data_IF_283523547779
#
_entry.id   IF_283523547779
#
_cell.length_a   1.000
_cell.length_b   1.000
_cell.length_c   1.000
_cell.angle_alpha   90.00
_cell.angle_beta   90.00
_cell.angle_gamma   90.00
#
_symmetry.space_group_name_H-M   'P 1'
#
loop_
_entity.id
_entity.type
_entity.pdbx_description
1 polymer ?
#
# COMPACT_ATOMS: atom_id res chain seq x y z
N UNK A 1 -6.30 -2.57 2.72
CA UNK A 1 -4.80 -2.01 2.43
C UNK A 1 -5.51 -0.43 1.65
N UNK A 2 -6.62 -0.48 0.86
CA UNK A 2 -6.97 0.47 0.13
C UNK A 2 -7.57 1.44 1.17
N UNK A 3 -8.23 1.10 1.84
CA UNK A 3 -8.74 2.07 3.18
C UNK A 3 -7.62 2.34 4.28
N UNK A 4 -6.31 1.79 4.44
CA UNK A 4 -5.25 2.30 4.77
C UNK A 4 -4.49 3.27 4.18
N UNK A 5 -4.53 3.53 2.86
CA UNK A 5 -3.54 4.40 1.45
C UNK A 5 -4.80 5.32 1.98
N UNK A 6 -5.88 5.27 1.50
CA UNK A 6 -6.87 6.56 1.34
C UNK A 6 -6.55 7.49 3.02
N UNK A 7 -6.91 6.29 4.31
CA UNK A 7 -6.89 7.13 5.35
C UNK A 7 -5.40 7.97 5.39
N UNK A 8 -4.38 7.63 4.75
CA UNK A 8 -3.10 8.23 4.62
C UNK A 8 -2.79 9.25 3.99
N UNK A 9 -3.52 9.26 3.11
CA UNK A 9 -3.66 10.36 1.57
C UNK A 9 -4.37 11.61 1.90
N UNK A 10 -5.75 11.13 2.68
CA UNK A 10 -6.73 11.95 3.04
C UNK A 10 -5.86 13.03 4.29
N UNK A 11 -5.08 12.09 5.01
CA UNK A 11 -4.31 13.06 6.55
C UNK A 11 -3.43 14.07 5.57
N UNK A 12 -2.97 14.06 4.25
CA UNK A 12 -1.95 14.93 3.79
C UNK A 12 -2.60 15.70 3.32
N UNK A 13 -3.73 15.84 2.80
CA UNK A 13 -4.71 16.91 2.40
C UNK A 13 -4.64 16.20 1.13
N UNK A 14 -4.89 15.38 0.55
CA UNK A 14 -4.61 14.82 -0.75
C UNK A 14 -5.94 14.48 -1.34
N UNK A 15 -6.41 14.91 -2.35
CA UNK A 15 -7.94 14.42 -3.41
C UNK A 15 -7.84 13.70 -3.36
N UNK A 16 -8.51 12.32 -3.31
CA UNK A 16 -8.48 10.54 -3.28
C UNK A 16 -8.79 10.58 -5.06
N UNK A 17 -9.87 11.32 -5.74
CA UNK A 17 -10.18 11.31 -6.77
C UNK A 17 -8.85 11.76 -8.02
N UNK A 18 -8.24 12.70 -7.81
CA UNK A 18 -7.26 12.79 -8.48
C UNK A 18 -5.71 11.85 -8.39
N UNK A 19 -6.08 10.79 -9.26
CA UNK A 19 -5.03 9.89 -9.80
C UNK A 19 -3.92 10.47 -10.40
N UNK A 20 -2.83 9.84 -10.55
CA UNK A 20 -1.49 9.61 -11.19
C UNK A 20 -1.88 9.39 -12.39
N UNK A 21 -2.19 7.89 -12.81
CA UNK A 21 -2.33 6.88 -13.59
C UNK A 21 -3.52 6.71 -13.76
N UNK A 22 -4.69 6.02 -12.91
CA UNK A 22 -6.32 5.99 -12.52
C UNK A 22 -6.68 7.41 -12.75
N UNK A 23 -7.59 7.47 -14.18
CA UNK A 23 -8.25 8.94 -13.88
C UNK A 23 -9.76 8.23 -14.70
N UNK A 24 -10.33 7.38 -13.95
CA UNK A 24 -12.09 7.02 -14.02
C UNK A 24 -12.99 8.13 -13.60
N UNK A 25 -13.82 9.14 -13.86
CA UNK A 25 -14.59 9.85 -13.41
C UNK A 25 -15.55 8.86 -12.60
N UNK A 26 -15.92 8.17 -12.66
CA UNK A 26 -16.75 7.25 -12.01
C UNK A 26 -16.03 6.81 -10.82
N UNK A 27 -14.46 6.69 -10.04
CA UNK A 27 -14.09 6.14 -9.45
C UNK A 27 -13.64 7.41 -8.19
N UNK A 28 -13.66 7.64 -7.41
CA UNK A 28 -13.80 8.64 -6.36
C UNK A 28 -12.20 8.27 -5.39
N UNK A 29 -11.56 7.46 -5.78
CA UNK A 29 -10.18 7.05 -4.93
C UNK A 29 -9.36 6.69 -5.98
N UNK A 30 -9.10 7.25 -7.43
CA UNK A 30 -8.11 6.81 -8.31
C UNK A 30 -6.65 6.83 -7.67
N UNK A 31 -6.32 8.02 -6.86
CA UNK A 31 -5.52 8.06 -5.93
C UNK A 31 -4.86 7.23 -4.90
N UNK A 32 -5.79 6.79 -4.17
CA UNK A 32 -5.56 5.98 -4.06
C UNK A 32 -5.07 4.42 -4.51
N UNK A 33 -5.89 4.40 -5.29
CA UNK A 33 -5.89 3.23 -6.24
C UNK A 33 -4.46 3.09 -6.87
N UNK A 34 -3.91 4.22 -7.36
CA UNK A 34 -2.07 4.59 -7.83
C UNK A 34 -1.23 3.77 -6.79
N UNK A 35 -1.28 4.62 -5.18
CA UNK A 35 -0.71 4.48 -4.29
C UNK A 35 -0.47 3.02 -3.38
N UNK A 36 -2.04 2.41 -3.77
CA UNK A 36 -2.04 0.82 -3.62
C UNK A 36 -1.09 -0.05 -4.40
N UNK A 37 -1.37 0.41 -6.07
CA UNK A 37 -0.44 -0.35 -6.70
C UNK A 37 1.42 -1.57 -6.29
N UNK A 38 1.74 -0.35 -6.16
CA UNK A 38 3.13 -1.06 -5.08
C UNK A 38 3.13 -1.99 -4.69
N UNK A 39 1.89 -2.14 -3.34
CA UNK A 39 1.84 -2.69 -2.21
C UNK A 39 0.87 -3.98 -2.66
N UNK A 40 0.35 -4.28 -4.00
CA UNK A 40 -0.56 -5.52 -4.55
C UNK A 40 0.56 -6.19 -4.20
N UNK A 41 1.47 -6.79 -4.82
CA UNK A 41 2.15 -8.17 -4.88
C UNK A 41 2.61 -8.96 -3.35
N UNK A 42 2.10 -7.96 -2.12
CA UNK A 42 1.72 -8.57 -0.83
C UNK A 42 0.77 -9.10 -0.52
N UNK A 43 -0.49 -8.74 -1.52
CA UNK A 43 -1.72 -9.32 -0.95
C UNK A 43 -1.82 -10.70 -2.41
N UNK A 44 -1.09 -10.43 -3.57
CA UNK A 44 -0.64 -11.41 -4.58
C UNK A 44 0.15 -12.69 -3.99
N UNK A 45 1.12 -12.71 -2.84
CA UNK A 45 1.90 -13.41 -2.22
C UNK A 45 1.14 -14.22 -1.10
N UNK A 46 0.59 -13.54 -0.25
CA UNK A 46 -0.24 -14.35 0.41
C UNK A 46 -1.44 -14.89 -0.25
N UNK A 47 -2.00 -14.80 -1.41
CA UNK A 47 -2.93 -15.26 -2.04
C UNK A 47 -2.41 -16.65 -2.19
N UNK A 48 -1.60 -16.65 -2.78
CA UNK A 48 -0.88 -17.41 -4.00
C UNK A 48 -0.47 -19.01 -2.56
N UNK A 49 0.12 -18.08 -1.63
CA UNK A 49 0.50 -19.47 -0.24
C UNK A 49 -0.70 -19.97 0.63
N UNK A 50 -1.51 -18.80 0.88
CA UNK A 50 -2.72 -19.50 1.68
C UNK A 50 -3.79 -19.81 1.31
N UNK A 51 -4.44 -19.49 0.25
CA UNK A 51 -5.96 -19.74 -0.73
C UNK A 51 -5.62 -20.85 -1.39
N UNK A 52 -6.22 -21.50 -1.45
CA UNK A 52 -6.64 -22.48 -2.97
C UNK A 52 -7.94 -21.71 -3.35
N UNK A 53 -7.56 -22.41 -4.84
CA UNK A 53 -8.51 -21.67 -5.85
C UNK A 53 -9.95 -21.88 -6.11
N UNK A 54 -10.01 -22.65 -5.20
CA UNK A 54 -11.62 -23.30 -5.24
C UNK A 54 -12.21 -23.00 -3.34
N UNK A 55 -11.93 -21.92 -3.44
CA UNK A 55 -11.82 -21.63 -1.43
C UNK A 55 -12.36 -20.28 -1.56
N UNK A 56 -13.95 -20.76 -1.28
CA UNK A 56 -14.67 -19.01 -0.94
C UNK A 56 -13.74 -18.68 0.11
N UNK A 57 -13.89 -16.94 0.34
CA UNK A 57 -13.30 -15.99 1.46
C UNK A 57 -13.69 -16.57 2.69
N UNK A 58 -12.91 -17.70 3.48
CA UNK A 58 -13.27 -18.07 4.82
C UNK A 58 -12.97 -16.40 5.49
N UNK A 59 -13.90 -16.47 6.97
CA UNK A 59 -13.67 -15.87 8.21
C UNK A 59 -12.16 -15.69 8.57
N UNK A 60 -11.46 -17.13 8.59
CA UNK A 60 -9.99 -17.21 8.37
C UNK A 60 -9.35 -16.36 7.43
N UNK A 61 -9.42 -16.47 6.03
CA UNK A 61 -8.86 -15.78 5.01
C UNK A 61 -8.85 -14.83 5.15
N UNK A 62 -10.04 -13.98 5.39
CA UNK A 62 -10.19 -12.72 5.78
C UNK A 62 -9.10 -11.96 7.02
N UNK A 63 -9.01 -12.57 7.76
CA UNK A 63 -8.47 -12.65 9.25
C UNK A 63 -7.05 -11.90 8.38
N UNK A 64 -6.28 -13.55 7.89
CA UNK A 64 -5.19 -13.51 7.21
C UNK A 64 -4.55 -12.17 6.21
N UNK A 65 -5.66 -11.75 5.64
CA UNK A 65 -5.45 -10.54 4.27
C UNK A 65 -5.61 -9.54 5.56
N UNK A 66 -6.12 -9.32 6.69
CA UNK A 66 -5.93 -8.12 7.42
C UNK A 66 -4.87 -8.11 8.30
N UNK A 67 -4.44 -9.52 8.45
CA UNK A 67 -2.79 -9.39 9.27
C UNK A 67 -2.06 -9.10 8.29
N UNK A 68 -2.12 -8.87 7.03
CA UNK A 68 -1.11 -7.84 6.14
C UNK A 68 -0.37 -6.55 6.66
N UNK A 69 -1.12 -5.97 7.14
CA UNK A 69 -1.28 -4.46 7.80
C UNK A 69 -0.35 -4.76 8.74
N UNK A 70 0.33 -5.88 9.31
CA UNK A 70 0.95 -6.35 10.61
C UNK A 70 2.67 -7.17 10.06
N UNK A 71 2.36 -7.33 8.27
CA UNK A 71 3.76 -7.86 7.72
C UNK A 71 5.07 -6.76 7.70
N UNK A 72 5.72 -7.71 7.67
CA UNK A 72 7.29 -6.70 7.29
C UNK A 72 7.10 -6.33 6.05
N UNK A 73 8.09 -5.15 5.29
CA UNK A 73 7.69 -4.99 3.97
C UNK A 73 9.36 -4.15 4.15
N UNK A 74 10.23 -3.68 2.56
CA UNK A 74 11.39 -3.16 2.99
C UNK A 74 11.19 -2.04 2.36
N UNK A 75 11.66 -0.51 2.80
CA UNK A 75 11.23 0.65 2.36
C UNK A 75 12.40 1.60 2.63
N UNK A 76 12.79 2.05 1.42
CA UNK A 76 14.46 3.16 2.11
C UNK A 76 15.12 2.02 2.29
N UNK A 77 15.63 0.59 1.87
CA UNK A 77 16.64 -0.10 2.46
C UNK A 77 16.36 -0.73 4.09
N UNK A 78 15.16 -0.16 4.54
CA UNK A 78 15.07 -1.09 5.84
C UNK A 78 13.57 -1.41 5.69
N UNK A 79 13.35 -2.41 7.05
CA UNK A 79 12.41 -3.09 7.14
C UNK A 79 11.44 -2.28 8.59
N UNK A 80 10.31 -1.68 7.50
CA UNK A 80 8.85 -1.32 8.32
C UNK A 80 8.11 -2.42 8.34
N UNK A 81 6.74 -1.68 8.64
CA UNK A 81 5.32 -2.26 8.60
C UNK A 81 4.59 -1.70 7.48
N UNK A 82 3.74 -2.63 6.71
CA UNK A 82 2.82 -1.77 5.59
C UNK A 82 2.38 -0.49 6.09
N UNK A 83 1.40 -0.08 6.85
CA UNK A 83 0.97 1.54 6.94
C UNK A 83 2.40 2.35 7.24
N UNK A 84 3.41 1.94 7.63
CA UNK A 84 4.48 2.66 7.78
C UNK A 84 4.93 3.02 6.51
N UNK A 85 5.04 2.01 6.03
CA UNK A 85 5.70 1.97 4.09
C UNK A 85 5.01 3.05 3.04
N UNK A 86 3.72 3.36 3.85
CA UNK A 86 2.51 3.80 2.76
C UNK A 86 2.55 5.29 3.40
N UNK A 87 2.91 5.37 4.25
CA UNK A 87 3.29 6.67 4.81
C UNK A 87 4.37 7.20 4.23
N UNK A 88 5.62 6.63 3.92
CA UNK A 88 6.33 6.96 3.70
C UNK A 88 6.53 7.49 2.26
N UNK A 89 5.64 6.39 0.97
CA UNK A 89 5.39 6.64 -0.15
C UNK A 89 4.89 8.22 -0.14
N UNK A 90 3.46 8.14 0.69
CA UNK A 90 2.70 9.66 0.26
C UNK A 90 3.56 10.91 0.93
N UNK A 91 4.72 10.72 1.84
CA UNK A 91 5.61 11.80 2.16
C UNK A 91 6.42 12.19 0.89
N UNK A 92 6.89 10.73 0.36
CA UNK A 92 7.54 11.16 -0.96
C UNK A 92 6.91 11.85 -1.98
N UNK A 93 5.69 11.31 -2.16
CA UNK A 93 4.86 12.15 -2.98
C UNK A 93 4.70 13.52 -2.75
N UNK A 94 4.51 14.00 -1.43
CA UNK A 94 4.26 15.50 -1.54
C UNK A 94 5.25 16.17 -1.79
N UNK A 95 6.67 15.66 -1.28
CA UNK A 95 7.93 15.70 -1.78
C UNK A 95 7.82 16.34 -3.26
N UNK A 96 7.83 15.68 -4.08
CA UNK A 96 7.75 15.43 -5.35
C UNK A 96 6.49 16.13 -5.85
N UNK A 97 5.71 16.60 -5.36
CA UNK A 97 4.69 17.52 -5.57
C UNK A 97 5.10 19.25 -5.71
N UNK A 98 5.96 19.20 -4.50
CA UNK A 98 6.57 20.67 -4.22
C UNK A 98 7.74 21.12 -4.33
N UNK A 99 8.43 20.08 -5.77
CA UNK A 99 9.60 20.21 -6.36
C UNK A 99 9.57 20.27 -7.77
N UNK A 100 10.45 21.44 -8.39
CA UNK A 100 10.53 21.62 -9.70
C UNK A 100 11.08 20.27 -10.31
N UNK A 101 11.86 20.01 -9.85
CA UNK A 101 12.72 18.71 -9.93
C UNK A 101 12.16 17.03 -9.33
N UNK A 102 11.39 16.57 -9.89
CA UNK A 102 10.65 15.88 -9.32
C UNK A 102 11.75 14.63 -8.74
N UNK A 103 11.93 14.12 -7.27
CA UNK A 103 13.21 13.39 -6.74
C UNK A 103 12.04 11.64 -6.94
N UNK A 104 12.82 10.94 -6.81
CA UNK A 104 12.39 9.56 -6.66
C UNK A 104 11.35 9.25 -5.59
N UNK A 105 10.42 8.53 -6.18
CA UNK A 105 9.21 8.27 -5.09
C UNK A 105 9.92 6.77 -4.17
N UNK A 106 9.66 7.02 -2.62
CA UNK A 106 10.00 5.55 -2.23
C UNK A 106 9.45 4.64 -2.03
N UNK A 107 9.91 3.80 -2.99
CA UNK A 107 8.60 2.31 -3.34
C UNK A 107 8.99 1.48 -2.20
N UNK A 108 8.08 0.42 -2.23
CA UNK A 108 8.00 -0.24 -1.12
C UNK A 108 8.94 -1.59 -1.71
N UNK A 109 9.27 -2.68 -1.12
CA UNK A 109 9.96 -3.48 -1.89
C UNK A 109 9.68 -4.84 -1.09
N UNK A 110 9.13 -6.21 -1.82
CA UNK A 110 8.53 -7.10 -1.25
C UNK A 110 9.79 -8.01 -0.57
N UNK A 111 9.14 -8.53 0.77
CA UNK A 111 10.45 -9.39 1.46
C UNK A 111 8.92 -10.61 1.53
N UNK A 112 10.15 -11.97 2.01
CA UNK A 112 9.08 -12.98 2.62
C UNK A 112 8.04 -12.47 3.41
N UNK A 113 7.05 -13.25 3.29
CA UNK A 113 6.08 -12.68 5.13
C UNK A 113 6.31 -12.88 5.62
N UNK A 114 6.06 -12.30 6.72
CA UNK A 114 6.79 -12.37 8.36
C UNK A 114 6.21 -10.97 9.17
N UNK A 115 5.98 -11.28 10.27
CA UNK A 115 5.13 -10.30 11.01
C UNK A 115 6.05 -9.25 11.09
N UNK A 116 6.33 -7.95 10.85
CA UNK A 116 7.20 -6.41 11.59
C UNK A 116 7.24 -6.71 13.46
N UNK A 117 8.39 -7.01 13.42
CA UNK A 117 8.97 -6.74 14.98
C UNK A 117 9.38 -5.26 15.05
N UNK A 118 8.86 -4.85 15.93
CA UNK A 118 9.05 -3.44 16.68
C UNK A 118 10.18 -3.25 17.73
N UNK A 119 11.70 -2.40 17.26
CA UNK A 119 12.34 -2.27 18.47
C UNK A 119 11.92 -1.77 19.64
#
# INVERSE_FOLDING_TARGET
LRGCVARTLAAYGLLLCHGLQHCSELNAMNLADDILEPFRPLVDLYVVQNISEDELLSPSAKRGLFALLGCDILSDNQHHSVPYAIERLVQSLMVAINFARVPPLTLPVLVPLARHQYE
#
